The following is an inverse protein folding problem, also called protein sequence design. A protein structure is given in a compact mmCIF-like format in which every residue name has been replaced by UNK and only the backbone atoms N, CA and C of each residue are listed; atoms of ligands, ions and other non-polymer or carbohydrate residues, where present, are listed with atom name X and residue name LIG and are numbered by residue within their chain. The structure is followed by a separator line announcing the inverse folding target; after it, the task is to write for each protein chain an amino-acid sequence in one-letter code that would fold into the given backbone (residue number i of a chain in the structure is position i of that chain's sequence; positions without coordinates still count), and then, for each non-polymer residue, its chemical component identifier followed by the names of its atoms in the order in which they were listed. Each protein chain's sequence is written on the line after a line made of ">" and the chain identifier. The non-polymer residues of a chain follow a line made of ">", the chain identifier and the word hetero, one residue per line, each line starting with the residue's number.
data_IF_406915170033
#
_entry.id   IF_406915170033
#
_cell.length_a   1.000
_cell.length_b   1.000
_cell.length_c   1.000
_cell.angle_alpha   90.00
_cell.angle_beta   90.00
_cell.angle_gamma   90.00
#
_symmetry.space_group_name_H-M   'P 1'
#
loop_
_entity.id
_entity.type
_entity.pdbx_description
1 polymer ?
#
# COMPACT_ATOMS: atom_id res chain seq x y z
N UNK A 1 -18.60 5.28 -13.15
CA UNK A 1 -18.16 3.93 -13.29
C UNK A 1 -16.81 4.22 -13.42
N UNK A 2 -15.39 3.48 -12.69
CA UNK A 2 -14.03 3.64 -12.91
C UNK A 2 -14.10 3.27 -13.98
N UNK A 3 -12.31 3.52 -14.77
CA UNK A 3 -11.95 3.49 -15.50
C UNK A 3 -10.85 2.76 -15.45
N UNK A 4 -10.58 1.79 -16.31
CA UNK A 4 -9.24 0.89 -15.89
C UNK A 4 -8.25 0.56 -16.91
N UNK A 5 -8.28 2.06 -17.86
CA UNK A 5 -7.48 2.67 -18.88
C UNK A 5 -5.80 2.33 -18.44
N UNK A 6 -4.92 2.13 -19.36
CA UNK A 6 -3.72 1.61 -18.78
C UNK A 6 -3.02 3.41 -19.08
N UNK A 7 -2.17 3.41 -18.17
CA UNK A 7 -1.11 4.65 -17.93
C UNK A 7 -0.60 5.40 -19.30
N UNK A 8 -0.27 4.71 -20.31
CA UNK A 8 0.12 4.96 -21.68
C UNK A 8 -1.32 5.75 -22.90
N UNK A 9 -2.17 5.39 -22.10
CA UNK A 9 -3.40 6.37 -22.67
C UNK A 9 -3.77 7.87 -22.31
N UNK A 10 -3.48 7.69 -21.22
CA UNK A 10 -3.89 9.00 -19.98
C UNK A 10 -3.22 10.36 -20.46
N UNK A 11 -3.77 11.30 -20.52
CA UNK A 11 -2.91 12.30 -21.45
C UNK A 11 -2.23 13.27 -20.43
N UNK A 12 -2.24 13.46 -18.82
CA UNK A 12 -1.76 13.91 -17.31
C UNK A 12 -0.52 13.02 -17.64
N UNK A 13 -0.73 11.71 -17.85
CA UNK A 13 0.83 10.59 -18.15
C UNK A 13 2.00 11.32 -18.58
N UNK A 14 1.20 11.67 -20.34
CA UNK A 14 2.22 11.88 -20.91
C UNK A 14 2.98 13.46 -20.98
N UNK A 15 1.77 14.34 -20.00
CA UNK A 15 1.98 15.97 -19.31
C UNK A 15 3.44 15.23 -18.45
N UNK A 16 3.62 14.50 -17.55
CA UNK A 16 4.22 14.24 -16.23
C UNK A 16 5.36 14.00 -16.21
N UNK A 17 5.51 13.70 -17.98
CA UNK A 17 6.71 13.00 -18.68
C UNK A 17 7.65 14.22 -19.09
N UNK A 18 7.10 15.44 -19.23
CA UNK A 18 7.57 16.17 -20.00
C UNK A 18 8.36 17.70 -18.73
N UNK A 19 7.46 17.00 -17.32
CA UNK A 19 7.77 17.89 -16.18
C UNK A 19 9.41 17.45 -15.59
N UNK A 20 10.21 18.86 -15.97
CA UNK A 20 11.87 19.31 -15.46
C UNK A 20 12.15 18.00 -14.26
N UNK A 21 13.35 17.14 -14.44
CA UNK A 21 13.95 16.93 -13.33
C UNK A 21 14.57 17.20 -12.35
N UNK A 22 14.19 17.21 -11.06
CA UNK A 22 14.97 17.73 -10.11
C UNK A 22 16.19 17.17 -9.91
N UNK A 23 16.90 18.29 -9.49
CA UNK A 23 18.02 17.79 -8.85
C UNK A 23 18.39 18.07 -7.52
N UNK A 24 18.46 16.62 -6.98
CA UNK A 24 18.60 16.66 -5.67
C UNK A 24 19.56 17.08 -5.03
N UNK A 25 21.03 16.96 -5.38
CA UNK A 25 22.14 17.46 -5.21
C UNK A 25 21.90 19.12 -4.60
N UNK A 26 21.36 19.83 -5.82
CA UNK A 26 21.15 21.17 -5.52
C UNK A 26 20.42 21.65 -4.62
N UNK A 27 19.01 20.97 -4.65
CA UNK A 27 18.10 21.54 -3.76
C UNK A 27 17.92 21.10 -2.60
N UNK A 28 18.99 20.24 -1.92
CA UNK A 28 19.14 19.32 -0.28
C UNK A 28 20.15 19.75 -0.11
N UNK A 29 21.14 20.68 -0.73
CA UNK A 29 22.30 21.61 -0.11
C UNK A 29 22.31 22.94 0.11
N UNK A 30 22.71 23.74 1.40
CA UNK A 30 22.41 24.85 1.94
C UNK A 30 21.18 25.08 2.90
N UNK A 31 20.97 26.32 3.24
CA UNK A 31 19.79 26.66 3.83
C UNK A 31 18.25 26.09 3.06
N UNK A 32 18.51 26.16 1.75
CA UNK A 32 16.94 25.46 1.14
C UNK A 32 16.77 24.19 1.26
N UNK A 33 18.24 23.00 1.87
CA UNK A 33 17.52 21.63 2.22
C UNK A 33 16.51 21.56 3.79
N UNK A 34 16.90 22.33 4.65
CA UNK A 34 15.92 22.37 5.69
C UNK A 34 14.46 22.45 5.73
N UNK A 35 14.03 23.29 4.55
CA UNK A 35 13.30 24.11 4.37
C UNK A 35 12.39 23.23 3.55
N UNK A 36 13.19 22.21 2.73
CA UNK A 36 12.67 21.48 1.97
C UNK A 36 12.15 20.36 2.66
N UNK A 37 12.78 19.96 3.85
CA UNK A 37 12.40 18.60 4.93
C UNK A 37 11.10 19.11 5.27
N UNK A 38 11.04 20.10 5.68
CA UNK A 38 9.70 20.74 6.28
C UNK A 38 8.94 20.83 5.50
N UNK A 39 8.61 21.17 4.25
CA UNK A 39 7.86 21.53 3.31
C UNK A 39 7.07 20.22 2.60
N UNK A 40 7.90 19.20 2.06
CA UNK A 40 8.14 18.01 1.67
C UNK A 40 7.40 16.81 2.57
N UNK A 41 6.33 16.83 3.08
CA UNK A 41 6.00 16.12 4.40
C UNK A 41 4.35 15.76 4.18
N UNK A 42 3.73 14.64 4.49
CA UNK A 42 2.54 14.63 4.96
C UNK A 42 2.37 13.62 5.92
N UNK A 43 0.94 14.12 6.70
CA UNK A 43 0.91 13.24 7.96
C UNK A 43 0.10 12.47 7.63
N UNK A 44 0.72 10.71 8.29
CA UNK A 44 -0.17 9.92 8.28
C UNK A 44 -0.48 9.49 9.51
N UNK A 45 -1.51 8.80 9.69
CA UNK A 45 -2.19 8.45 10.97
C UNK A 45 -1.01 7.88 12.07
N UNK A 46 -1.50 7.85 13.63
CA UNK A 46 -1.29 7.50 14.31
C UNK A 46 0.35 8.43 15.09
N UNK A 47 0.16 9.85 14.64
CA UNK A 47 1.22 10.35 14.25
C UNK A 47 2.42 10.64 13.83
N UNK A 48 2.53 9.61 12.75
CA UNK A 48 3.65 9.17 11.56
C UNK A 48 3.52 10.30 10.45
N UNK A 49 4.53 10.82 10.00
CA UNK A 49 4.82 11.36 9.18
C UNK A 49 5.67 10.79 7.88
N UNK A 50 5.00 11.24 6.81
CA UNK A 50 5.65 10.30 5.61
C UNK A 50 6.80 11.66 5.14
N UNK A 51 7.56 12.00 4.74
CA UNK A 51 8.52 13.21 4.65
C UNK A 51 9.26 12.24 3.17
N UNK A 52 9.09 12.71 2.29
CA UNK A 52 9.47 12.45 0.82
C UNK A 52 10.48 14.21 0.19
N UNK A 53 10.74 14.47 1.14
CA UNK A 53 12.15 15.42 0.44
C UNK A 53 13.28 15.41 -0.20
N UNK A 54 13.84 13.59 0.21
CA UNK A 54 14.14 13.17 -0.81
C UNK A 54 14.13 12.29 -2.07
N UNK A 55 12.75 12.67 -2.79
CA UNK A 55 12.44 12.31 -3.85
C UNK A 55 12.56 13.01 -4.58
N UNK A 56 12.71 13.05 -5.99
CA UNK A 56 12.76 14.15 -6.89
C UNK A 56 11.49 14.69 -7.71
N UNK A 57 10.41 15.49 -6.48
CA UNK A 57 9.16 15.79 -6.68
C UNK A 57 10.17 17.75 -6.17
N UNK A 58 9.41 18.64 -7.00
CA UNK A 58 8.42 19.59 -6.27
C UNK A 58 7.72 19.74 -6.75
N UNK A 59 6.95 21.21 -6.15
CA UNK A 59 5.63 21.82 -6.67
C UNK A 59 4.80 22.12 -8.00
N UNK A 60 5.87 21.45 -9.28
CA UNK A 60 5.48 21.07 -10.61
C UNK A 60 5.48 19.79 -11.01
N UNK A 61 6.32 18.58 -10.15
CA UNK A 61 5.99 17.43 -10.21
C UNK A 61 4.58 17.05 -9.61
N UNK A 62 4.56 17.84 -8.05
CA UNK A 62 3.25 17.21 -7.15
C UNK A 62 1.57 17.62 -8.24
N UNK A 63 1.78 18.87 -8.66
CA UNK A 63 0.87 19.34 -9.32
C UNK A 63 0.65 18.52 -10.89
N UNK A 64 1.50 18.22 -11.46
CA UNK A 64 1.41 17.13 -12.74
C UNK A 64 0.64 15.41 -12.10
N UNK A 65 1.17 15.00 -10.98
CA UNK A 65 0.91 13.94 -9.81
C UNK A 65 -0.55 14.24 -9.73
N UNK A 66 -1.36 15.04 -9.45
CA UNK A 66 -2.98 15.88 -8.71
C UNK A 66 -3.25 15.56 -10.19
N UNK A 67 -2.87 15.87 -10.70
CA UNK A 67 -3.67 15.58 -12.66
C UNK A 67 -3.71 14.56 -12.71
N UNK A 68 -2.54 13.84 -12.66
CA UNK A 68 -2.61 12.39 -13.03
C UNK A 68 -3.17 11.58 -12.12
N UNK A 69 -3.43 11.78 -10.96
CA UNK A 69 -4.51 10.96 -10.38
C UNK A 69 -6.13 11.27 -10.31
N UNK A 70 -6.24 12.52 -10.32
CA UNK A 70 -8.00 12.79 -10.75
C UNK A 70 -7.83 12.35 -11.68
N UNK A 71 -7.42 12.25 -13.07
CA UNK A 71 -7.78 12.00 -14.32
C UNK A 71 -7.80 10.15 -14.47
N UNK A 72 -6.90 9.65 -13.59
CA UNK A 72 -7.03 8.07 -13.04
C UNK A 72 -7.89 7.46 -12.36
N UNK A 73 -9.24 8.49 -11.72
CA UNK A 73 -9.43 8.26 -10.22
C UNK A 73 -9.11 7.43 -9.51
N UNK A 74 -8.02 7.98 -8.83
CA UNK A 74 -7.20 7.14 -8.31
C UNK A 74 -7.66 6.63 -6.60
N UNK A 75 -8.19 8.24 -5.82
CA UNK A 75 -8.83 7.74 -4.87
C UNK A 75 -10.38 6.68 -4.91
N UNK A 76 -11.09 6.63 -5.95
CA UNK A 76 -12.22 5.91 -6.81
C UNK A 76 -11.49 4.33 -6.81
N UNK A 77 -10.82 4.14 -7.20
CA UNK A 77 -10.05 2.90 -7.38
C UNK A 77 -9.34 2.29 -6.48
N UNK A 78 -8.52 3.01 -5.48
CA UNK A 78 -8.38 2.39 -3.94
C UNK A 78 -9.47 1.75 -3.21
N UNK A 79 -10.58 2.94 -3.23
CA UNK A 79 -11.94 2.33 -2.47
C UNK A 79 -12.55 1.25 -3.26
N UNK A 80 -12.63 1.29 -4.48
CA UNK A 80 -12.61 -0.12 -4.64
C UNK A 80 -12.06 -1.56 -4.42
N UNK A 81 -10.65 -1.37 -4.46
CA UNK A 81 -9.72 -2.60 -4.02
C UNK A 81 -10.26 -2.67 -2.90
N UNK A 82 -9.86 -1.38 -1.63
CA UNK A 82 -10.62 -1.68 0.26
C UNK A 82 -11.88 -2.46 -0.07
N UNK A 83 -12.85 -1.90 -0.76
CA UNK A 83 -14.52 -2.65 -0.94
C UNK A 83 -13.92 -3.93 -1.25
N UNK A 84 -13.27 -4.54 -2.08
CA UNK A 84 -12.70 -5.90 -2.28
C UNK A 84 -13.52 -6.12 -3.83
N UNK A 85 -13.55 -5.09 -4.41
CA UNK A 85 -14.32 -5.01 -5.82
C UNK A 85 -12.84 -5.54 -6.74
N UNK A 86 -13.62 -6.26 -7.95
CA UNK A 86 -12.06 -7.40 -8.72
C UNK A 86 -11.78 -5.56 -9.53
N UNK A 87 -9.96 -5.46 -9.19
CA UNK A 87 -9.08 -4.39 -9.48
C UNK A 87 -8.60 -5.27 -10.18
N UNK A 88 -8.14 -6.18 -10.32
CA UNK A 88 -7.21 -7.30 -11.48
C UNK A 88 -7.72 -7.68 -12.57
N UNK A 89 -8.33 -6.70 -13.28
CA UNK A 89 -9.09 -6.84 -14.53
C UNK A 89 -8.55 -7.65 -15.81
N UNK A 90 -6.88 -8.21 -15.79
CA UNK A 90 -6.52 -9.24 -16.34
C UNK A 90 -6.85 -10.59 -15.79
N UNK A 91 -6.64 -11.26 -14.83
CA UNK A 91 -6.51 -11.94 -14.22
C UNK A 91 -8.72 -12.02 -13.11
N UNK A 92 -9.32 -10.91 -13.45
CA UNK A 92 -10.84 -11.31 -12.93
C UNK A 92 -10.93 -11.40 -11.24
N UNK A 93 -9.59 -10.84 -10.83
CA UNK A 93 -9.33 -11.31 -9.14
C UNK A 93 -9.58 -10.32 -8.60
N UNK A 94 -10.32 -10.23 -7.44
CA UNK A 94 -9.93 -9.24 -6.34
C UNK A 94 -8.59 -9.48 -5.60
N UNK A 95 -8.14 -8.15 -4.68
CA UNK A 95 -6.82 -7.82 -4.12
C UNK A 95 -7.09 -7.48 -3.13
N UNK A 96 -7.07 -8.84 -1.81
CA UNK A 96 -7.81 -8.64 -0.86
C UNK A 96 -6.22 -8.43 0.85
N UNK A 97 -5.52 -8.70 0.22
CA UNK A 97 -3.92 -8.48 0.96
C UNK A 97 -3.89 -7.45 2.44
N UNK A 98 -5.10 -6.33 2.15
CA UNK A 98 -5.35 -5.45 3.15
C UNK A 98 -6.12 -6.02 4.16
N UNK A 99 -7.16 -7.11 3.86
CA UNK A 99 -8.09 -7.40 5.29
C UNK A 99 -7.29 -8.20 6.35
N UNK A 100 -5.77 -8.56 5.98
CA UNK A 100 -5.07 -8.89 7.55
C UNK A 100 -4.40 -7.95 7.52
N UNK A 101 -4.74 -6.60 7.77
CA UNK A 101 -4.19 -5.60 8.64
C UNK A 101 -5.27 -4.37 8.97
N UNK A 102 -6.44 -4.94 8.91
CA UNK A 102 -7.43 -4.47 9.89
C UNK A 102 -9.08 -5.10 9.01
N UNK A 103 -9.62 -4.33 9.86
CA UNK A 103 -11.58 -4.85 9.20
C UNK A 103 -12.19 -3.84 9.06
N UNK A 104 -12.27 -2.86 8.71
CA UNK A 104 -12.89 -1.32 8.25
C UNK A 104 -13.37 -2.02 6.73
N UNK A 105 -14.69 -1.42 6.94
CA UNK A 105 -15.60 -1.14 5.78
C UNK A 105 -16.71 -2.61 5.88
N UNK A 106 -17.45 -3.05 4.96
CA UNK A 106 -18.60 -4.30 4.53
C UNK A 106 -17.93 -5.51 4.60
N UNK A 107 -18.89 -6.20 5.06
CA UNK A 107 -18.35 -7.38 4.41
C UNK A 107 -18.21 -7.72 2.56
N UNK A 108 -17.41 -8.50 2.54
CA UNK A 108 -16.73 -8.62 0.98
C UNK A 108 -16.95 -10.32 0.83
N UNK A 109 -18.46 -11.06 0.08
CA UNK A 109 -18.62 -12.03 -0.12
C UNK A 109 -18.53 -12.67 -1.30
N UNK A 110 -17.40 -13.60 -1.49
CA UNK A 110 -17.26 -14.19 -2.62
C UNK A 110 -17.65 -15.66 -2.30
N UNK A 111 -18.23 -16.72 -2.85
CA UNK A 111 -18.71 -17.82 -3.00
C UNK A 111 -19.36 -18.42 -2.07
N UNK A 112 -20.27 -17.16 -1.42
CA UNK A 112 -21.28 -17.55 -0.55
C UNK A 112 -20.21 -17.29 0.53
N UNK A 113 -18.62 -17.30 0.54
CA UNK A 113 -17.79 -16.79 2.31
C UNK A 113 -17.24 -15.15 1.98
N UNK A 114 -17.66 -14.68 3.37
CA UNK A 114 -16.89 -13.16 3.67
C UNK A 114 -15.95 -13.58 3.97
N UNK A 115 -14.92 -12.99 3.42
CA UNK A 115 -13.96 -12.53 2.97
C UNK A 115 -12.70 -11.80 4.05
N UNK A 116 -13.51 -11.01 4.72
CA UNK A 116 -13.04 -10.20 5.73
C UNK A 116 -13.38 -11.21 6.94
N UNK A 117 -14.40 -11.54 7.30
CA UNK A 117 -14.38 -12.96 8.44
C UNK A 117 -13.44 -14.12 8.48
N UNK A 118 -13.24 -14.36 7.17
CA UNK A 118 -12.13 -15.74 6.76
C UNK A 118 -11.14 -15.11 7.20
N UNK A 119 -10.44 -13.71 6.77
CA UNK A 119 -9.00 -13.64 7.06
C UNK A 119 -8.94 -13.36 8.44
N UNK A 120 -9.66 -13.11 9.47
CA UNK A 120 -9.86 -12.92 11.11
C UNK A 120 -9.37 -14.28 11.54
N UNK A 121 -10.41 -15.16 10.98
CA UNK A 121 -10.20 -16.80 11.38
C UNK A 121 -8.94 -16.91 11.41
N UNK A 122 -8.17 -16.90 10.15
CA UNK A 122 -6.98 -17.22 9.62
C UNK A 122 -5.98 -16.62 10.54
N UNK A 123 -5.92 -15.75 11.11
CA UNK A 123 -4.81 -14.58 11.75
C UNK A 123 -5.41 -15.34 12.99
N UNK A 124 -6.38 -15.93 13.87
CA UNK A 124 -6.44 -16.60 14.66
C UNK A 124 -5.76 -17.79 14.87
N UNK A 125 -5.83 -18.83 13.61
CA UNK A 125 -5.33 -19.59 13.83
C UNK A 125 -4.10 -20.06 13.53
N UNK A 126 -3.39 -18.70 13.12
CA UNK A 126 -1.93 -18.39 12.94
C UNK A 126 -1.21 -18.05 14.45
N UNK A 127 -2.00 -17.56 15.25
CA UNK A 127 -1.64 -16.99 16.63
C UNK A 127 -1.61 -18.36 17.54
N UNK A 128 -2.85 -19.45 17.40
CA UNK A 128 -2.79 -20.41 17.96
C UNK A 128 -2.03 -21.54 17.60
N UNK A 129 -1.70 -21.52 16.45
CA UNK A 129 -0.30 -21.90 15.71
C UNK A 129 1.02 -21.77 16.49
N UNK A 130 1.26 -20.69 16.31
CA UNK A 130 2.58 -20.01 16.86
C UNK A 130 2.59 -20.05 18.37
N UNK A 131 1.24 -20.10 19.12
CA UNK A 131 1.72 -20.49 20.55
C UNK A 131 2.05 -21.90 20.88
N UNK A 132 1.29 -22.63 20.32
CA UNK A 132 1.42 -24.55 20.11
C UNK A 132 3.40 -24.52 20.00
N UNK A 133 3.91 -23.98 18.80
CA UNK A 133 5.37 -23.92 18.54
C UNK A 133 5.90 -23.17 19.54
N UNK A 134 5.62 -22.02 20.24
CA UNK A 134 6.03 -21.58 21.33
C UNK A 134 6.48 -22.18 22.82
N UNK A 135 5.28 -22.57 23.20
CA UNK A 135 4.96 -23.69 24.13
C UNK A 135 6.03 -25.00 24.23
N UNK A 136 6.23 -25.33 23.24
CA UNK A 136 7.08 -26.61 23.12
C UNK A 136 5.73 -27.54 22.81
N UNK A 137 4.28 -27.43 22.02
CA UNK A 137 3.89 -28.65 22.03
C UNK A 137 3.52 -29.06 20.64
N UNK A 138 4.34 -28.45 19.63
CA UNK A 138 4.64 -28.87 18.97
C UNK A 138 6.61 -28.52 18.62
N UNK A 139 7.12 -29.84 18.18
CA UNK A 139 8.22 -30.02 18.15
C UNK A 139 8.69 -30.56 16.99
N UNK A 140 9.96 -30.71 16.88
CA UNK A 140 11.08 -30.97 15.58
C UNK A 140 10.73 -32.73 15.46
N UNK A 141 11.30 -33.11 14.78
CA UNK A 141 11.55 -34.59 14.91
C UNK A 141 12.23 -35.37 15.65
N UNK A 142 13.03 -35.22 16.71
CA UNK A 142 13.71 -35.35 17.84
C UNK A 142 13.01 -34.57 18.92
N UNK A 143 11.66 -34.81 18.87
CA UNK A 143 10.70 -34.00 20.39
C UNK A 143 11.66 -32.92 20.85
N UNK A 144 12.70 -31.90 20.40
CA UNK A 144 13.23 -31.02 20.90
C UNK A 144 12.26 -29.39 20.32
N UNK A 145 11.87 -28.94 21.11
CA UNK A 145 11.76 -27.17 20.43
C UNK A 145 12.47 -26.64 19.58
N UNK A 146 11.84 -25.92 18.88
CA UNK A 146 12.36 -25.38 17.94
C UNK A 146 12.78 -24.04 18.26
N UNK A 147 14.16 -23.63 18.25
CA UNK A 147 14.61 -22.31 18.74
C UNK A 147 14.92 -21.52 17.66
N UNK A 148 14.93 -21.78 16.11
CA UNK A 148 15.56 -20.99 15.31
C UNK A 148 14.44 -21.19 13.61
N UNK A 149 13.88 -20.27 13.24
CA UNK A 149 13.14 -20.20 11.96
C UNK A 149 14.16 -19.18 10.65
N UNK A 150 14.71 -20.05 9.87
CA UNK A 150 15.64 -19.67 8.29
C UNK A 150 13.67 -19.00 7.22
N UNK A 151 14.39 -18.53 6.80
CA UNK A 151 13.29 -17.20 5.83
C UNK A 151 14.06 -17.75 4.59
#
# INVERSE_FOLDING_TARGET
>A
MINWNNLDTIASYEELKKVAHVDLAKVMTGANGAERVKKYNAPMGEGLVFNYATKQVDDDVLAALAKLAEETQLVEKFEALYNGEVVNTGEKRRVLHHMTRGQLGDAVVEDGVDKRAFYVEQQKRIAELAEKVHNGEITNAAGEKFTTVVQ
#
